data_IF_422434785288
#
_entry.id   IF_422434785288
#
_cell.length_a   1.000
_cell.length_b   1.000
_cell.length_c   1.000
_cell.angle_alpha   90.00
_cell.angle_beta   90.00
_cell.angle_gamma   90.00
#
_symmetry.space_group_name_H-M   'P 1'
#
loop_
_entity.id
_entity.type
_entity.pdbx_description
1 polymer ?
#
# COMPACT_ATOMS: atom_id res chain seq x y z
N UNK A 1 34.17 -16.40 5.10
CA UNK A 1 33.10 -15.33 5.81
C UNK A 1 32.15 -15.19 4.55
N UNK A 2 30.54 -15.97 5.11
CA UNK A 2 29.60 -15.64 4.43
C UNK A 2 29.21 -14.65 3.63
N UNK A 3 29.23 -14.49 2.46
CA UNK A 3 29.04 -12.97 1.35
C UNK A 3 27.64 -13.22 1.44
N UNK A 4 27.38 -12.59 2.44
CA UNK A 4 25.45 -12.01 2.40
C UNK A 4 25.05 -11.60 1.28
N UNK A 5 24.41 -12.47 0.74
CA UNK A 5 23.44 -12.02 -0.78
C UNK A 5 22.98 -11.26 -0.42
N UNK A 6 22.99 -9.87 -1.02
CA UNK A 6 22.61 -8.54 -0.70
C UNK A 6 22.26 -8.14 -2.08
N UNK A 7 21.13 -7.14 -1.89
CA UNK A 7 20.93 -6.45 -3.71
C UNK A 7 20.59 -7.42 -4.22
N UNK A 8 20.99 -7.08 -6.18
CA UNK A 8 21.37 -7.71 -6.72
C UNK A 8 21.80 -8.93 -7.07
N UNK A 9 22.11 -9.81 -5.70
CA UNK A 9 23.18 -10.71 -5.25
C UNK A 9 22.09 -12.18 -5.17
N UNK A 10 20.92 -11.85 -4.58
CA UNK A 10 19.85 -12.78 -4.56
C UNK A 10 19.44 -13.06 -5.11
N UNK A 11 18.67 -14.45 -5.16
CA UNK A 11 18.34 -15.58 -5.58
C UNK A 11 18.85 -15.83 -7.12
N UNK A 12 20.06 -15.51 -7.07
CA UNK A 12 20.93 -16.14 -8.32
C UNK A 12 20.73 -17.74 -8.64
N UNK A 13 19.58 -17.77 -9.16
CA UNK A 13 19.75 -19.54 -9.30
C UNK A 13 19.54 -19.82 -11.13
N UNK A 14 19.56 -18.20 -11.39
CA UNK A 14 19.43 -18.70 -13.15
C UNK A 14 20.53 -19.01 -13.16
N UNK A 15 20.30 -19.69 -14.71
CA UNK A 15 21.87 -19.98 -15.77
C UNK A 15 22.87 -21.17 -14.93
N UNK A 16 23.05 -21.34 -13.95
CA UNK A 16 23.84 -22.48 -12.80
C UNK A 16 25.07 -21.84 -12.87
N UNK A 17 25.26 -20.47 -13.24
CA UNK A 17 26.51 -19.88 -12.88
C UNK A 17 26.24 -18.45 -12.67
N UNK A 18 26.80 -18.64 -10.96
CA UNK A 18 26.08 -17.12 -10.01
C UNK A 18 27.09 -16.00 -10.81
N UNK A 19 28.33 -16.28 -11.35
CA UNK A 19 28.87 -15.18 -12.21
C UNK A 19 28.25 -14.39 -13.30
N UNK A 20 27.95 -15.45 -14.18
CA UNK A 20 27.15 -14.89 -15.20
C UNK A 20 26.05 -14.62 -14.92
N UNK A 21 24.88 -14.84 -14.04
CA UNK A 21 23.86 -14.16 -13.44
C UNK A 21 23.97 -13.14 -13.18
N UNK A 22 24.90 -12.51 -11.99
CA UNK A 22 25.30 -11.28 -11.53
C UNK A 22 26.15 -10.56 -12.96
N UNK A 23 26.26 -10.86 -13.36
CA UNK A 23 27.07 -9.81 -14.65
C UNK A 23 25.58 -9.80 -15.32
N UNK A 24 24.76 -10.63 -16.10
CA UNK A 24 23.80 -10.16 -16.77
C UNK A 24 22.39 -9.18 -16.03
N UNK A 25 22.36 -9.90 -14.85
CA UNK A 25 21.80 -8.41 -14.22
C UNK A 25 22.12 -7.20 -13.54
N UNK A 26 23.44 -7.37 -13.81
CA UNK A 26 23.99 -5.70 -13.98
C UNK A 26 23.97 -5.23 -15.17
N UNK A 27 24.49 -6.14 -16.23
CA UNK A 27 23.97 -5.15 -17.93
C UNK A 27 22.17 -4.55 -17.86
N UNK A 28 21.49 -5.33 -17.36
CA UNK A 28 20.13 -4.71 -17.79
C UNK A 28 19.48 -4.11 -16.52
N UNK A 29 19.93 -3.73 -15.05
CA UNK A 29 19.69 -2.49 -14.39
C UNK A 29 20.57 -1.15 -14.82
N UNK A 30 22.12 -1.58 -15.12
CA UNK A 30 22.77 -0.07 -16.13
C UNK A 30 21.91 0.64 -17.30
N UNK A 31 21.26 -0.25 -17.79
CA UNK A 31 20.32 -0.26 -19.11
C UNK A 31 19.46 0.72 -18.57
N UNK A 32 19.24 0.72 -17.36
CA UNK A 32 18.00 2.05 -16.45
C UNK A 32 19.07 3.19 -15.83
N UNK A 33 20.60 3.14 -16.27
CA UNK A 33 21.22 4.53 -15.86
C UNK A 33 22.08 4.60 -14.31
N UNK A 34 22.11 3.22 -13.58
CA UNK A 34 22.09 2.83 -12.87
C UNK A 34 24.45 2.65 -13.03
N UNK A 35 25.08 3.18 -11.64
CA UNK A 35 26.64 3.44 -11.75
C UNK A 35 26.57 1.89 -10.91
N UNK A 36 27.58 1.30 -10.98
CA UNK A 36 28.60 0.46 -10.71
C UNK A 36 28.30 0.48 -9.16
N UNK A 37 28.77 1.67 -8.68
CA UNK A 37 28.91 1.79 -7.43
C UNK A 37 27.54 1.43 -6.46
N UNK A 38 26.65 2.25 -7.75
CA UNK A 38 25.25 1.66 -7.04
C UNK A 38 24.71 0.15 -7.13
N UNK A 39 25.26 -0.38 -7.93
CA UNK A 39 25.07 -1.88 -7.68
C UNK A 39 25.47 -2.65 -6.54
N UNK A 40 26.18 -2.25 -5.48
CA UNK A 40 26.51 -2.84 -4.68
C UNK A 40 25.77 -2.71 -3.46
N UNK A 41 24.38 -1.88 -3.44
CA UNK A 41 24.01 -1.56 -2.13
C UNK A 41 22.73 -2.02 -2.51
N UNK A 42 21.94 -2.09 -1.09
CA UNK A 42 20.90 -2.75 -0.44
C UNK A 42 19.45 -2.51 -1.55
N UNK A 43 18.67 -3.31 -2.05
CA UNK A 43 17.91 -2.87 -2.90
C UNK A 43 16.50 -2.92 -2.17
N UNK A 44 16.15 -2.12 -2.42
CA UNK A 44 14.20 -1.74 -1.79
C UNK A 44 13.12 -1.46 -3.32
N UNK A 45 12.48 -2.81 -3.05
CA UNK A 45 11.56 -2.68 -4.20
C UNK A 45 10.13 -1.38 -3.61
N UNK A 46 9.82 -1.33 -4.67
CA UNK A 46 8.66 0.00 -4.07
C UNK A 46 7.56 -0.79 -5.32
N UNK A 47 6.45 -1.34 -4.35
CA UNK A 47 5.06 -1.47 -4.83
C UNK A 47 3.97 -0.28 -5.94
N UNK A 48 3.87 0.03 -6.96
CA UNK A 48 3.11 0.99 -7.51
C UNK A 48 1.81 0.54 -7.99
N UNK A 49 0.96 1.08 -7.40
CA UNK A 49 -0.48 0.16 -7.48
C UNK A 49 -1.36 1.39 -8.15
N UNK A 50 -0.69 2.86 -9.02
CA UNK A 50 -1.68 3.67 -9.74
C UNK A 50 -2.47 3.16 -10.83
N UNK A 51 -3.30 3.95 -10.73
CA UNK A 51 -4.04 3.30 -12.13
C UNK A 51 -5.35 4.53 -11.73
N UNK A 52 -5.62 4.94 -13.14
CA UNK A 52 -6.74 5.90 -13.68
C UNK A 52 -8.02 5.65 -13.25
N UNK A 53 -8.25 4.25 -13.46
CA UNK A 53 -9.51 4.11 -12.80
C UNK A 53 -9.22 4.01 -10.85
N UNK A 54 -8.31 4.18 -10.11
CA UNK A 54 -8.56 3.90 -8.61
C UNK A 54 -8.19 5.10 -8.25
N UNK A 55 -9.00 6.57 -8.07
CA UNK A 55 -8.71 7.53 -7.48
C UNK A 55 -8.19 7.18 -6.04
N UNK A 56 -8.38 6.30 -5.19
CA UNK A 56 -7.73 6.13 -3.79
C UNK A 56 -6.36 6.39 -4.50
N UNK A 57 -5.79 5.63 -5.03
CA UNK A 57 -4.37 5.36 -5.65
C UNK A 57 -4.23 6.58 -6.21
N UNK A 58 -4.79 7.58 -6.46
CA UNK A 58 -4.28 8.83 -7.22
C UNK A 58 -2.99 9.45 -7.20
N UNK A 59 -2.18 9.35 -5.69
CA UNK A 59 -1.31 9.96 -5.30
C UNK A 59 0.08 9.16 -5.58
N UNK A 60 -0.47 7.84 -5.84
CA UNK A 60 1.02 6.76 -5.40
C UNK A 60 1.81 7.37 -6.19
N UNK A 61 2.23 8.10 -7.53
CA UNK A 61 3.23 8.21 -7.99
C UNK A 61 3.86 9.89 -7.24
N UNK A 62 3.43 10.64 -6.30
CA UNK A 62 4.14 11.41 -5.56
C UNK A 62 4.55 10.45 -4.65
N UNK A 63 3.67 9.88 -3.87
CA UNK A 63 4.53 9.51 -2.95
C UNK A 63 5.88 8.24 -3.11
N UNK A 64 5.89 8.01 -3.77
CA UNK A 64 6.63 6.91 -4.60
C UNK A 64 8.37 7.93 -4.53
N UNK A 65 7.70 9.08 -5.28
CA UNK A 65 9.32 10.27 -4.84
C UNK A 65 9.74 10.31 -3.92
N UNK A 66 8.95 10.52 -2.81
CA UNK A 66 8.95 10.85 -1.84
C UNK A 66 9.61 9.67 -0.89
N UNK A 67 9.25 8.43 -0.78
CA UNK A 67 9.77 7.03 -0.72
C UNK A 67 11.08 7.04 -1.19
N UNK A 68 11.47 7.27 -2.49
CA UNK A 68 12.73 7.05 -3.33
C UNK A 68 13.99 8.31 -2.76
N UNK A 69 13.50 9.44 -2.42
CA UNK A 69 14.24 10.45 -1.61
C UNK A 69 14.66 9.89 -0.43
N UNK A 70 13.84 9.31 0.40
CA UNK A 70 14.23 8.32 1.66
C UNK A 70 14.86 7.30 1.64
N UNK A 71 14.75 6.75 0.60
CA UNK A 71 15.71 5.39 0.25
C UNK A 71 17.23 5.92 -0.53
N UNK A 72 17.31 6.64 -1.08
CA UNK A 72 17.90 7.27 -1.67
C UNK A 72 19.11 7.72 -0.78
N UNK A 73 18.77 8.53 0.44
CA UNK A 73 18.93 9.63 1.82
C UNK A 73 19.75 8.46 2.56
N UNK A 74 19.08 6.93 2.69
CA UNK A 74 19.81 6.04 3.71
C UNK A 74 20.61 4.93 2.56
N UNK A 75 21.12 5.11 1.32
CA UNK A 75 22.47 5.01 0.77
C UNK A 75 21.43 3.47 0.11
N UNK A 76 20.82 2.88 -0.51
CA UNK A 76 20.24 1.94 -0.68
C UNK A 76 19.55 2.29 -2.23
N UNK A 77 19.21 1.55 -3.18
CA UNK A 77 18.22 1.43 -4.60
C UNK A 77 17.41 1.20 -4.40
N UNK A 78 16.25 2.57 -4.67
CA UNK A 78 15.07 2.04 -4.67
C UNK A 78 14.28 1.57 -6.35
N UNK A 79 14.08 0.36 -6.22
CA UNK A 79 13.19 0.34 -8.06
C UNK A 79 11.83 -0.18 -7.41
N UNK A 80 11.04 0.19 -8.37
CA UNK A 80 9.89 0.37 -8.33
C UNK A 80 9.05 -0.50 -9.30
N UNK A 81 8.19 -1.32 -8.91
CA UNK A 81 7.34 -2.50 -10.21
C UNK A 81 6.12 -2.23 -9.76
N UNK A 82 4.97 -2.78 -10.87
CA UNK A 82 3.95 -2.60 -10.75
C UNK A 82 3.05 -3.74 -10.08
N UNK A 83 1.74 -3.81 -9.37
CA UNK A 83 1.05 -4.74 -9.39
C UNK A 83 -0.36 -4.47 -9.44
N UNK A 84 -1.69 -5.02 -9.79
CA UNK A 84 -2.86 -5.00 -9.06
C UNK A 84 -3.39 -3.62 -8.76
N UNK A 85 -4.32 -3.10 -9.64
CA UNK A 85 -4.47 -1.81 -8.95
C UNK A 85 -6.69 -2.43 -9.45
N UNK A 86 -7.53 -2.18 -8.20
CA UNK A 86 -8.86 -2.50 -8.50
C UNK A 86 -9.51 -1.27 -7.43
N UNK A 87 -10.61 -1.04 -7.65
CA UNK A 87 -11.42 0.39 -7.18
C UNK A 87 -12.88 -0.43 -7.40
N UNK A 88 -13.51 -0.64 -5.63
CA UNK A 88 -14.61 -1.23 -5.69
C UNK A 88 -15.67 -0.70 -6.60
N UNK A 89 -15.87 0.42 -6.91
CA UNK A 89 -16.63 1.27 -8.04
C UNK A 89 -16.88 1.02 -9.49
N UNK A 90 -15.63 0.43 -9.87
CA UNK A 90 -15.65 -0.28 -11.35
C UNK A 90 -15.50 -1.72 -11.41
N UNK A 91 -15.55 -2.36 -10.33
CA UNK A 91 -15.33 -3.74 -10.43
C UNK A 91 -16.48 -4.48 -10.18
N UNK A 92 -17.01 -5.57 -11.20
CA UNK A 92 -18.35 -6.31 -10.96
C UNK A 92 -17.80 -7.93 -10.60
N UNK A 93 -18.48 -8.39 -10.06
CA UNK A 93 -19.38 -7.98 -8.93
C UNK A 93 -18.96 -7.38 -8.11
N UNK A 94 -17.88 -7.46 -7.33
CA UNK A 94 -17.04 -6.84 -6.27
C UNK A 94 -15.51 -6.90 -6.50
N UNK A 95 -14.86 -5.97 -5.88
CA UNK A 95 -13.18 -6.39 -5.86
C UNK A 95 -12.38 -7.41 -4.51
N UNK A 96 -13.98 -7.84 -4.02
CA UNK A 96 -13.68 -9.11 -2.96
C UNK A 96 -13.02 -10.12 -3.44
N UNK A 97 -13.68 -10.61 -4.34
CA UNK A 97 -13.04 -11.79 -5.52
C UNK A 97 -12.05 -11.90 -5.91
N UNK A 98 -11.07 -10.29 -6.18
CA UNK A 98 -9.83 -9.93 -6.78
C UNK A 98 -8.82 -10.35 -5.61
N UNK A 99 -9.48 -10.35 -4.78
CA UNK A 99 -8.41 -10.03 -2.88
C UNK A 99 -7.06 -10.96 -3.16
N UNK A 100 -7.85 -12.48 -3.61
CA UNK A 100 -6.99 -13.41 -3.59
C UNK A 100 -5.66 -13.32 -4.78
N UNK A 101 -6.13 -12.90 -6.02
CA UNK A 101 -5.03 -12.38 -7.04
C UNK A 101 -4.74 -11.78 -6.83
N UNK A 102 -4.73 -10.38 -6.20
CA UNK A 102 -3.93 -9.43 -5.64
C UNK A 102 -2.74 -9.40 -4.98
N UNK A 103 -3.32 -10.37 -4.06
CA UNK A 103 -2.44 -11.14 -2.73
C UNK A 103 -1.37 -12.11 -3.71
N UNK A 104 -2.01 -12.77 -4.57
CA UNK A 104 -0.69 -13.93 -5.66
C UNK A 104 -0.18 -13.08 -6.42
N UNK A 105 -0.27 -11.95 -7.10
CA UNK A 105 0.49 -10.87 -7.93
C UNK A 105 1.35 -10.65 -6.67
N UNK A 106 0.99 -9.79 -5.52
CA UNK A 106 1.99 -9.29 -4.56
C UNK A 106 3.06 -10.16 -4.27
N UNK A 107 2.99 -11.50 -3.82
CA UNK A 107 3.43 -12.03 -3.19
C UNK A 107 4.34 -12.65 -4.77
N UNK A 108 4.23 -12.76 -5.83
CA UNK A 108 4.74 -13.58 -6.76
C UNK A 108 6.08 -12.28 -7.26
N UNK A 109 5.32 -11.07 -7.41
CA UNK A 109 6.14 -10.12 -7.80
C UNK A 109 7.70 -9.86 -6.98
N UNK A 110 6.84 -9.72 -5.91
CA UNK A 110 8.34 -9.73 -4.98
C UNK A 110 8.80 -11.09 -4.30
N UNK A 111 8.84 -12.57 -4.70
CA UNK A 111 9.59 -13.58 -5.08
C UNK A 111 10.54 -13.62 -6.32
N UNK A 112 9.90 -13.01 -7.46
CA UNK A 112 10.44 -13.18 -8.46
C UNK A 112 11.64 -12.07 -8.45
N UNK A 113 11.59 -10.95 -7.81
CA UNK A 113 12.74 -9.98 -8.20
C UNK A 113 13.51 -9.58 -7.00
N UNK A 114 15.18 -9.59 -7.26
CA UNK A 114 16.38 -9.24 -6.05
C UNK A 114 15.36 -8.15 -5.47
N UNK A 115 15.45 -8.18 -4.06
CA UNK A 115 14.97 -7.05 -2.94
C UNK A 115 15.51 -7.52 -1.85
N UNK A 116 15.72 -6.68 -1.06
CA UNK A 116 16.22 -6.53 0.67
C UNK A 116 15.07 -6.47 1.00
N UNK A 117 14.33 -5.75 1.09
CA UNK A 117 12.86 -5.12 1.41
C UNK A 117 11.75 -4.32 0.78
N UNK A 118 11.13 -4.07 1.11
CA UNK A 118 10.06 -3.51 -0.03
C UNK A 118 8.81 -2.86 0.64
N UNK A 119 8.61 -1.65 -0.20
CA UNK A 119 7.41 -0.87 0.28
C UNK A 119 6.11 -0.94 -0.38
N UNK A 120 4.82 -1.12 0.28
CA UNK A 120 4.26 -1.98 0.06
C UNK A 120 3.19 -0.44 -0.11
N UNK A 121 2.80 0.01 -1.31
CA UNK A 121 1.79 1.18 -1.36
C UNK A 121 0.43 0.92 -2.09
N UNK A 122 -0.14 1.51 -0.90
CA UNK A 122 -1.92 0.91 -1.54
C UNK A 122 -2.94 1.55 -0.49
N UNK A 123 -4.24 2.04 -0.73
CA UNK A 123 -5.10 2.41 -0.32
C UNK A 123 -6.46 1.60 -0.14
N UNK A 124 -6.75 1.72 -1.26
CA UNK A 124 -8.16 0.87 -1.30
C UNK A 124 -8.45 -0.21 -0.49
N UNK A 125 -9.56 -0.58 -0.27
CA UNK A 125 -10.31 -1.56 1.10
C UNK A 125 -9.80 -2.65 0.62
N UNK A 126 -9.20 -3.46 -0.94
CA UNK A 126 -8.88 -4.81 -0.68
C UNK A 126 -7.38 -4.75 -1.48
N UNK A 127 -6.89 -3.25 -1.70
CA UNK A 127 -5.27 -3.42 -1.79
C UNK A 127 -4.52 -3.90 -1.02
N UNK A 128 -4.65 -3.02 0.64
CA UNK A 128 -3.89 -3.16 1.85
C UNK A 128 -4.35 -4.60 2.47
N UNK A 129 -4.60 -5.35 2.30
CA UNK A 129 -5.14 -6.19 3.00
C UNK A 129 -4.64 -7.51 1.96
N UNK A 130 -4.72 -7.56 1.00
CA UNK A 130 -3.95 -8.05 -0.18
C UNK A 130 -2.55 -7.76 -0.07
N UNK A 131 -2.28 -6.76 -0.33
CA UNK A 131 -0.84 -6.86 -0.20
C UNK A 131 0.07 -7.09 1.20
N UNK A 132 -0.14 -7.16 2.62
CA UNK A 132 -0.21 -7.61 3.70
C UNK A 132 0.07 -9.44 3.54
N UNK A 133 -1.16 -9.82 3.26
CA UNK A 133 -1.20 -11.24 2.49
C UNK A 133 -0.34 -11.91 1.83
N UNK A 134 -0.01 -11.07 0.75
CA UNK A 134 0.91 -11.23 -0.32
C UNK A 134 2.53 -11.13 0.02
N UNK A 135 2.87 -10.50 0.90
CA UNK A 135 3.97 -9.81 1.64
C UNK A 135 4.22 -10.92 2.56
N UNK A 136 3.50 -11.38 3.60
CA UNK A 136 3.38 -12.09 4.82
C UNK A 136 3.80 -13.62 4.03
N UNK A 137 3.28 -14.07 3.19
CA UNK A 137 3.41 -15.50 2.42
C UNK A 137 4.95 -15.51 1.80
N UNK A 138 5.57 -14.56 1.80
CA UNK A 138 7.12 -14.00 1.47
C UNK A 138 7.90 -13.95 2.50
N UNK A 139 7.73 -13.76 3.36
CA UNK A 139 8.20 -13.36 5.02
C UNK A 139 9.60 -12.56 4.73
N UNK A 140 9.26 -11.55 3.96
CA UNK A 140 10.76 -10.50 3.70
C UNK A 140 10.14 -9.64 4.33
N UNK A 141 11.54 -8.82 4.62
CA UNK A 141 11.35 -7.23 5.45
C UNK A 141 10.40 -6.55 4.44
N UNK A 142 9.92 -6.19 5.07
CA UNK A 142 8.63 -5.07 4.37
C UNK A 142 7.75 -4.52 5.25
N UNK A 143 7.63 -2.81 4.99
CA UNK A 143 6.49 -1.60 5.59
C UNK A 143 5.47 -1.34 4.42
N UNK A 144 3.94 -1.14 5.24
CA UNK A 144 2.68 -0.84 4.42
C UNK A 144 3.45 0.96 4.48
N UNK A 145 2.64 1.49 3.01
CA UNK A 145 2.17 2.94 3.26
C UNK A 145 1.36 3.48 2.52
N UNK A 146 0.13 3.76 3.52
CA UNK A 146 -1.30 3.79 3.02
C UNK A 146 -1.30 4.91 2.12
N UNK A 147 -2.28 5.51 1.22
CA UNK A 147 -2.53 6.28 0.14
C UNK A 147 -2.45 7.56 1.20
N UNK A 148 -3.87 7.29 2.50
CA UNK A 148 -3.94 8.49 3.18
C UNK A 148 -6.01 8.90 2.76
N UNK A 149 -6.26 9.26 3.71
CA UNK A 149 -8.20 9.35 3.56
C UNK A 149 -7.94 10.79 2.60
N UNK A 150 -8.87 11.20 1.77
CA UNK A 150 -8.83 12.21 1.04
C UNK A 150 -9.79 13.27 1.87
N UNK A 151 -9.79 14.40 1.36
CA UNK A 151 -10.46 15.48 2.10
C UNK A 151 -11.78 15.21 2.58
N UNK A 152 -12.10 16.21 3.34
CA UNK A 152 -13.75 16.30 3.89
C UNK A 152 -14.55 17.07 2.70
N UNK A 153 -15.46 16.14 2.07
CA UNK A 153 -16.47 17.52 0.89
C UNK A 153 -17.35 18.07 1.78
N UNK A 154 -17.69 18.91 1.08
CA UNK A 154 -19.07 19.99 1.59
C UNK A 154 -19.91 20.27 0.35
N UNK A 155 -21.55 20.12 0.76
CA UNK A 155 -22.83 20.24 -0.26
C UNK A 155 -23.69 21.15 1.12
N UNK A 156 -23.74 22.47 0.49
CA UNK A 156 -24.62 23.60 1.13
C UNK A 156 -24.22 23.31 2.38
N UNK A 157 -23.15 23.15 3.64
CA UNK A 157 -22.82 23.72 4.77
C UNK A 157 -22.71 22.62 5.24
N UNK A 158 -23.14 21.07 4.85
CA UNK A 158 -23.36 20.07 5.71
C UNK A 158 -21.83 19.05 4.97
N UNK A 159 -21.06 18.59 5.79
CA UNK A 159 -20.06 17.48 5.26
C UNK A 159 -20.40 16.74 4.48
N UNK A 160 -20.15 16.39 3.64
CA UNK A 160 -20.33 14.74 2.33
C UNK A 160 -18.89 14.15 2.31
N UNK A 161 -19.35 12.44 2.41
CA UNK A 161 -18.28 12.01 1.47
C UNK A 161 -18.44 10.59 0.80
N UNK A 162 -17.90 10.31 0.06
CA UNK A 162 -18.50 9.02 -0.67
C UNK A 162 -18.21 7.38 0.39
N UNK A 163 -19.74 7.41 -0.78
CA UNK A 163 -19.75 5.47 0.46
C UNK A 163 -21.55 5.82 1.06
N UNK A 164 -21.39 6.83 1.77
CA UNK A 164 -22.47 7.04 2.81
C UNK A 164 -23.36 8.17 2.34
N UNK A 165 -22.90 9.28 1.67
CA UNK A 165 -23.78 10.48 1.08
C UNK A 165 -24.21 9.81 -0.11
N UNK A 166 -23.47 9.26 -0.69
CA UNK A 166 -23.63 9.17 -2.25
C UNK A 166 -25.01 8.43 -2.13
N UNK A 167 -25.39 7.01 -1.34
CA UNK A 167 -26.29 6.51 -1.32
C UNK A 167 -27.62 7.31 -0.85
N UNK A 168 -27.49 8.14 0.65
CA UNK A 168 -28.39 9.36 1.37
C UNK A 168 -28.94 10.15 -0.28
N UNK A 169 -27.95 10.88 -0.85
CA UNK A 169 -28.63 11.93 -1.70
C UNK A 169 -29.00 11.06 -2.97
N UNK A 170 -28.51 9.98 -3.03
CA UNK A 170 -29.02 9.37 -4.28
C UNK A 170 -30.74 8.79 -3.88
N UNK A 171 -30.62 8.26 -2.65
CA UNK A 171 -32.01 8.09 -2.17
C UNK A 171 -33.03 9.33 -2.34
N UNK A 172 -32.60 10.31 -1.98
CA UNK A 172 -33.34 11.80 -2.28
C UNK A 172 -34.27 11.91 -3.38
N UNK A 173 -32.97 11.55 -4.90
CA UNK A 173 -32.75 11.82 -5.80
C UNK A 173 -34.25 10.94 -6.25
N UNK A 174 -34.27 10.09 -6.07
CA UNK A 174 -35.21 9.14 -6.37
C UNK A 174 -36.41 9.33 -5.82
N UNK A 175 -36.34 9.82 -4.68
CA UNK A 175 -37.89 10.12 -4.40
C UNK A 175 -38.63 11.55 -4.19
N UNK A 176 -38.02 12.31 -5.10
CA UNK A 176 -38.35 13.63 -5.96
C UNK A 176 -38.10 14.61 -4.85
N UNK A 177 -36.90 14.51 -3.91
CA UNK A 177 -36.84 15.25 -3.07
C UNK A 177 -35.81 16.32 -3.34
N UNK A 178 -34.81 16.44 -4.31
CA UNK A 178 -33.81 16.63 -5.18
C UNK A 178 -33.90 16.93 -6.67
N UNK A 179 -33.40 17.93 -7.10
CA UNK A 179 -33.78 18.31 -8.75
C UNK A 179 -32.28 17.52 -9.37
N UNK A 180 -32.12 17.06 -10.66
CA UNK A 180 -31.02 16.83 -11.26
C UNK A 180 -29.90 17.37 -10.72
N UNK A 181 -29.78 19.06 -10.75
CA UNK A 181 -29.17 19.98 -10.66
C UNK A 181 -28.53 19.99 -9.11
N UNK A 182 -29.19 19.78 -8.48
CA UNK A 182 -29.01 19.45 -7.32
C UNK A 182 -28.28 18.07 -6.73
N UNK A 183 -28.21 17.00 -7.47
CA UNK A 183 -27.66 15.75 -7.12
C UNK A 183 -26.30 16.11 -7.75
N UNK A 184 -26.11 16.67 -9.14
CA UNK A 184 -25.18 17.07 -9.66
C UNK A 184 -24.06 17.55 -9.20
N UNK A 185 -24.77 18.80 -8.36
CA UNK A 185 -23.83 19.70 -7.55
C UNK A 185 -22.97 18.81 -6.25
N UNK A 186 -24.04 17.99 -5.57
CA UNK A 186 -23.45 17.08 -4.80
C UNK A 186 -22.44 15.77 -4.86
N UNK A 187 -22.91 15.80 -6.04
CA UNK A 187 -21.74 14.67 -6.53
C UNK A 187 -20.06 15.19 -6.83
N UNK A 188 -20.41 16.47 -7.52
CA UNK A 188 -18.82 16.89 -7.13
C UNK A 188 -18.18 17.35 -6.05
N UNK A 189 -19.08 16.92 -5.22
CA UNK A 189 -18.52 17.28 -3.63
C UNK A 189 -18.25 15.74 -3.13
N UNK A 190 -18.11 14.76 -3.49
CA UNK A 190 -18.57 13.72 -2.73
C UNK A 190 -17.07 12.97 -2.69
N UNK A 191 -16.15 13.04 -3.75
CA UNK A 191 -14.70 12.92 -3.70
C UNK A 191 -13.89 13.92 -3.97
N UNK A 192 -13.97 15.17 -3.43
CA UNK A 192 -13.14 16.40 -3.27
C UNK A 192 -11.89 15.93 -3.77
N UNK A 193 -10.92 15.13 -3.72
CA UNK A 193 -9.84 15.07 -3.82
C UNK A 193 -9.06 13.35 -3.72
N UNK A 194 -8.15 13.17 -4.36
CA UNK A 194 -7.68 11.82 -4.41
C UNK A 194 -6.93 11.24 -2.69
N UNK A 195 -7.25 10.21 -3.23
CA UNK A 195 -6.85 9.74 -1.56
C UNK A 195 -8.23 8.11 -1.25
N UNK A 196 -8.02 7.57 -0.17
CA UNK A 196 -9.05 6.72 0.32
C UNK A 196 -10.60 7.06 0.53
N UNK A 197 -11.40 6.70 0.49
CA UNK A 197 -12.93 7.15 0.72
C UNK A 197 -12.44 8.36 2.48
N UNK A 198 -13.25 9.04 2.66
CA UNK A 198 -13.74 9.94 3.93
C UNK A 198 -14.08 9.27 4.39
N UNK A 199 -14.81 8.32 4.90
CA UNK A 199 -15.49 7.72 5.94
C UNK A 199 -14.96 6.40 6.83
N UNK A 200 -14.91 6.24 7.86
CA UNK A 200 -14.77 4.78 8.25
C UNK A 200 -14.96 3.48 7.86
N UNK A 201 -15.09 3.34 6.86
CA UNK A 201 -15.32 2.28 5.56
C UNK A 201 -13.97 1.23 5.75
N UNK A 202 -13.86 0.36 5.02
CA UNK A 202 -12.68 -0.46 4.94
C UNK A 202 -11.36 -0.44 4.72
N UNK A 203 -11.13 0.77 3.59
CA UNK A 203 -9.99 1.61 3.36
C UNK A 203 -9.23 2.21 4.70
N UNK A 204 -10.03 2.70 5.18
CA UNK A 204 -9.72 3.63 6.97
C UNK A 204 -9.08 2.77 7.73
N UNK A 205 -10.42 1.47 7.83
CA UNK A 205 -10.00 0.49 9.33
C UNK A 205 -8.79 -0.24 8.92
N UNK A 206 -8.91 -0.79 7.36
CA UNK A 206 -7.52 -1.50 7.09
C UNK A 206 -6.19 -0.44 7.21
N UNK A 207 -6.17 0.55 6.70
CA UNK A 207 -5.18 1.55 7.47
C UNK A 207 -4.48 1.48 8.99
N UNK A 208 -5.57 2.07 9.63
CA UNK A 208 -5.57 1.81 11.28
C UNK A 208 -5.13 0.20 11.63
N UNK A 209 -5.79 -0.54 11.01
CA UNK A 209 -5.07 -1.87 11.66
C UNK A 209 -3.68 -2.29 11.20
N UNK A 210 -3.25 -2.08 9.99
CA UNK A 210 -2.05 -2.96 9.26
C UNK A 210 -0.99 -1.25 10.04
N UNK A 211 -1.26 -0.41 10.96
CA UNK A 211 -0.42 0.53 12.03
C UNK A 211 -0.67 -0.66 12.90
N UNK A 212 -1.47 -0.47 13.74
CA UNK A 212 -1.94 -1.49 14.85
C UNK A 212 -1.08 -2.85 14.80
N UNK A 213 -0.91 -3.22 13.88
CA UNK A 213 0.28 -4.55 13.57
C UNK A 213 1.25 -4.19 13.69
N UNK A 214 1.65 -3.04 13.28
CA UNK A 214 3.31 -2.82 13.75
C UNK A 214 3.80 -2.75 11.85
N UNK A 215 2.99 -2.86 11.00
CA UNK A 215 3.62 -2.75 9.11
C UNK A 215 3.68 -1.32 8.76
N UNK A 216 3.19 -0.61 9.51
CA UNK A 216 3.86 0.80 9.14
C UNK A 216 3.99 1.35 10.06
N UNK A 217 4.41 3.04 9.78
CA UNK A 217 5.71 3.47 10.66
C UNK A 217 4.34 4.66 11.95
N UNK A 218 4.38 4.59 12.91
CA UNK A 218 3.34 5.25 13.81
C UNK A 218 3.20 6.63 13.12
N UNK A 219 1.84 6.96 13.70
CA UNK A 219 1.04 7.98 13.30
C UNK A 219 1.08 8.17 12.22
N UNK A 220 0.60 7.55 11.22
CA UNK A 220 0.73 7.34 9.89
C UNK A 220 -0.33 7.39 9.19
N UNK A 221 -1.45 6.42 9.56
CA UNK A 221 -2.42 5.87 9.06
C UNK A 221 -3.60 7.31 8.80
N UNK A 222 -3.70 8.02 9.32
CA UNK A 222 -4.58 8.93 9.19
C UNK A 222 -4.65 10.66 8.82
N UNK A 223 -3.10 10.61 8.33
CA UNK A 223 -2.41 11.86 7.01
C UNK A 223 -3.19 11.78 5.95
N UNK A 224 -3.52 12.92 5.27
CA UNK A 224 -4.69 13.23 4.43
C UNK A 224 -3.84 13.04 3.23
N UNK A 225 -4.90 12.21 2.46
CA UNK A 225 -3.48 11.97 0.70
C UNK A 225 -2.78 12.81 0.27
N UNK A 226 -3.50 14.60 0.65
CA UNK A 226 -2.57 15.75 -0.50
C UNK A 226 -1.98 16.15 0.60
N UNK A 227 -1.63 16.07 1.76
CA UNK A 227 -1.06 16.82 2.85
C UNK A 227 0.57 16.90 2.78
N UNK A 228 1.48 17.86 2.92
CA UNK A 228 2.78 17.72 3.26
C UNK A 228 2.99 16.53 4.08
N UNK A 229 2.35 16.05 5.32
CA UNK A 229 2.76 15.40 6.02
C UNK A 229 2.71 14.32 5.57
N UNK A 230 1.64 13.67 4.25
CA UNK A 230 1.75 12.27 3.65
C UNK A 230 3.48 12.09 3.38
N UNK A 231 3.89 13.42 2.50
CA UNK A 231 5.12 13.16 1.72
C UNK A 231 6.07 13.36 2.61
N UNK A 232 6.00 13.90 4.16
CA UNK A 232 7.24 13.40 5.31
C UNK A 232 7.37 11.96 5.28
N UNK A 233 5.64 11.44 6.02
CA UNK A 233 5.40 9.82 6.07
C UNK A 233 6.33 9.04 4.99
N UNK A 234 5.85 9.49 3.49
CA UNK A 234 6.57 8.44 2.70
C UNK A 234 7.83 8.50 2.41
N UNK A 235 8.60 10.18 2.81
CA UNK A 235 10.13 9.79 2.69
C UNK A 235 10.65 9.06 4.09
N UNK A 236 9.93 9.26 5.24
CA UNK A 236 10.46 8.86 6.38
C UNK A 236 9.96 6.77 6.42
N UNK A 237 9.17 6.60 5.46
CA UNK A 237 8.79 5.23 5.06
C UNK A 237 9.95 4.45 4.57
N UNK A 238 10.85 5.38 3.27
CA UNK A 238 11.54 5.03 2.50
C UNK A 238 13.17 4.81 3.63
N UNK A 239 12.82 5.30 4.20
CA UNK A 239 14.02 5.63 5.29
C UNK A 239 13.93 4.17 6.26
N UNK A 240 12.89 3.32 6.47
CA UNK A 240 12.42 2.73 8.00
C UNK A 240 12.79 1.83 6.75
N UNK A 241 12.25 1.52 5.39
CA UNK A 241 12.69 -0.07 5.07
C UNK A 241 14.16 -0.07 4.40
N UNK A 242 14.77 0.86 4.38
CA UNK A 242 16.22 0.61 4.44
C UNK A 242 16.81 -0.08 5.93
N UNK A 243 16.37 0.28 6.92
CA UNK A 243 16.57 0.10 8.13
C UNK A 243 16.15 -1.29 8.21
N UNK A 244 14.62 -1.55 8.11
CA UNK A 244 14.23 -3.12 8.09
C UNK A 244 15.46 -4.11 6.99
N UNK A 245 15.46 -3.64 6.12
CA UNK A 245 16.27 -4.47 4.86
C UNK A 245 17.81 -5.10 5.72
N UNK A 246 18.25 -3.96 6.46
CA UNK A 246 19.72 -4.50 6.92
C UNK A 246 19.30 -4.64 8.32
N UNK A 247 18.34 -4.65 9.28
CA UNK A 247 18.24 -5.28 10.35
C UNK A 247 17.58 -6.98 10.17
N UNK A 248 17.07 -7.11 8.59
CA UNK A 248 16.33 -8.45 8.53
C UNK A 248 15.33 -8.18 9.50
N UNK A 249 14.13 -7.63 9.12
CA UNK A 249 13.37 -7.37 10.12
C UNK A 249 12.00 -7.69 9.60
N UNK A 250 11.76 -8.87 9.82
CA UNK A 250 10.55 -10.03 8.91
C UNK A 250 9.09 -9.64 9.37
N UNK A 251 8.48 -9.56 8.93
CA UNK A 251 6.91 -9.63 9.61
C UNK A 251 6.78 -10.86 10.66
N UNK A 252 7.34 -12.08 10.33
CA UNK A 252 7.26 -13.03 11.42
C UNK A 252 7.86 -12.67 13.01
N UNK A 253 8.75 -11.51 12.80
CA UNK A 253 9.60 -10.83 13.95
C UNK A 253 8.40 -9.99 14.35
N UNK A 254 7.88 -9.54 13.70
CA UNK A 254 6.68 -8.36 14.64
C UNK A 254 5.07 -8.93 14.86
N UNK A 255 4.74 -10.03 13.95
CA UNK A 255 3.14 -10.45 13.97
C UNK A 255 3.31 -11.82 14.84
N UNK A 256 2.73 -11.45 16.05
CA UNK A 256 2.35 -12.45 17.07
C UNK A 256 0.24 -12.40 17.48
N UNK A 257 -0.08 -13.49 17.88
CA UNK A 257 -1.15 -13.50 18.42
C UNK A 257 -1.75 -12.25 19.49
N UNK A 258 -0.91 -11.55 19.94
CA UNK A 258 -1.39 -10.66 20.58
C UNK A 258 -1.33 -9.10 20.04
N UNK A 259 -0.61 -9.05 18.84
CA UNK A 259 -0.56 -8.27 17.45
C UNK A 259 -2.00 -8.52 17.29
N UNK A 260 -2.44 -9.16 16.74
CA UNK A 260 -3.99 -9.81 15.89
C UNK A 260 -4.86 -9.57 16.97
N UNK A 261 -5.01 -9.70 18.36
CA UNK A 261 -5.41 -9.79 19.51
C UNK A 261 -5.99 -7.76 19.98
N UNK A 262 -4.59 -7.30 20.06
CA UNK A 262 -4.63 -5.72 19.74
C UNK A 262 -5.18 -4.86 18.73
N UNK A 263 -4.75 -5.17 17.35
CA UNK A 263 -5.77 -4.88 16.21
C UNK A 263 -7.47 -5.76 16.27
N UNK A 264 -7.91 -6.46 16.56
CA UNK A 264 -9.66 -6.63 16.64
C UNK A 264 -9.82 -5.95 18.23
N UNK A 265 -9.23 -5.32 18.98
CA UNK A 265 -9.50 -4.23 19.98
C UNK A 265 -9.49 -3.06 18.85
N UNK A 266 -8.43 -2.62 18.62
CA UNK A 266 -8.80 -1.08 18.01
C UNK A 266 -9.83 -1.18 16.64
N UNK A 267 -10.01 -2.24 16.28
CA UNK A 267 -11.64 -2.46 15.25
C UNK A 267 -12.56 -2.01 16.27
N UNK A 268 -12.90 -2.89 16.87
CA UNK A 268 -13.84 -2.44 17.90
C UNK A 268 -14.30 -1.34 18.50
N UNK A 269 -12.93 -0.51 18.86
CA UNK A 269 -12.97 0.43 19.24
C UNK A 269 -13.31 2.22 18.50
N UNK A 270 -12.37 1.76 17.14
CA UNK A 270 -13.19 2.71 15.93
C UNK A 270 -14.40 2.62 15.68
N UNK A 271 -15.28 1.62 15.59
CA UNK A 271 -16.68 1.11 15.13
C UNK A 271 -15.78 0.68 13.68
N UNK A 272 -15.01 0.04 12.99
CA UNK A 272 -14.40 -0.25 11.91
C UNK A 272 -15.27 -1.21 11.00
N UNK A 273 -15.07 -1.33 10.14
CA UNK A 273 -15.67 -2.00 8.84
C UNK A 273 -15.76 -3.60 9.07
N UNK A 274 -16.66 -4.16 9.32
CA UNK A 274 -16.98 -5.69 9.39
C UNK A 274 -16.26 -6.80 8.40
N UNK A 275 -15.82 -6.34 7.42
CA UNK A 275 -15.04 -7.05 5.99
C UNK A 275 -13.68 -7.11 6.83
N UNK A 276 -13.14 -6.17 7.44
CA UNK A 276 -11.88 -6.11 8.48
C UNK A 276 -11.65 -7.86 9.26
N UNK A 277 -12.63 -8.14 9.52
CA UNK A 277 -12.99 -9.43 10.52
C UNK A 277 -12.19 -10.73 9.25
N UNK A 278 -12.69 -10.47 8.17
CA UNK A 278 -12.21 -11.26 6.74
C UNK A 278 -10.61 -11.38 6.46
N UNK A 279 -10.51 -10.31 6.63
CA UNK A 279 -9.21 -9.54 6.28
C UNK A 279 -7.90 -10.08 7.16
N UNK A 280 -8.14 -9.76 8.56
CA UNK A 280 -7.60 -10.14 9.59
C UNK A 280 -7.56 -11.37 9.37
N UNK A 281 -8.01 -12.47 9.27
CA UNK A 281 -8.35 -13.85 9.09
C UNK A 281 -7.63 -14.39 7.89
N UNK A 282 -7.49 -13.56 7.10
CA UNK A 282 -6.81 -14.26 6.05
C UNK A 282 -5.68 -13.73 6.20
N UNK A 283 -5.07 -12.59 6.62
CA UNK A 283 -3.68 -12.07 6.95
C UNK A 283 -3.17 -12.83 7.55
N UNK A 284 -3.96 -13.52 9.09
CA UNK A 284 -3.36 -14.41 9.86
C UNK A 284 -3.25 -15.81 9.23
N UNK A 285 -3.73 -16.10 8.11
CA UNK A 285 -3.86 -17.32 7.75
C UNK A 285 -2.47 -17.82 6.77
N UNK A 286 -1.76 -16.36 6.80
CA UNK A 286 -0.43 -16.54 5.93
C UNK A 286 1.02 -16.84 6.33
N UNK A 287 0.60 -16.70 8.01
CA UNK A 287 1.53 -16.77 9.02
C UNK A 287 1.79 -18.35 9.54
#
# INVERSE_FOLDING_TARGET
>A
MDDKKTGIKQNLTNYGDLGFSTFLRKSFIKGLGYSDEMLDKPIVGIINTFSDYNSCHGNVPDLIQSVRAGILAKGAIPLEFPTISVHEAFSYPTSMYLRNLMAMDTEEMIRAQPMDSCVLIGGCDKTVPAQLMGALSVDMPVIQLVTGPMLTGSHRGERVGACTDCRRLWAKFRADEVDEAEINEANNQLVPTVGTCGVMGTASTMAVIAETLGMMPPDSSCAPAVSSERRRISEKTGQIAVDIAINKRRPSSILTAKSFENALMVLLAIGGSTNALIHLAAIAGRM
#
